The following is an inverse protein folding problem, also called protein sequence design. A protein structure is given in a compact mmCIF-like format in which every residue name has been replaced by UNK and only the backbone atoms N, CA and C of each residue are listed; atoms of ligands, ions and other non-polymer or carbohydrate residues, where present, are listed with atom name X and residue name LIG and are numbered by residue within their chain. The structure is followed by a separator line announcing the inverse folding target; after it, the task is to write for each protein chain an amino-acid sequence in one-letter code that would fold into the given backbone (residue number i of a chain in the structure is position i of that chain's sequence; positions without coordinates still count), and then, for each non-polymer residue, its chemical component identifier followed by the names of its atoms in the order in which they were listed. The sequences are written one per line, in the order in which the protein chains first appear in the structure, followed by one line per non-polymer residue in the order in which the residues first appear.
data_IF_241530133643
#
_entry.id   IF_241530133643
#
_cell.length_a   1.000
_cell.length_b   1.000
_cell.length_c   1.000
_cell.angle_alpha   90.00
_cell.angle_beta   90.00
_cell.angle_gamma   90.00
#
_symmetry.space_group_name_H-M   'P 1'
#
loop_
_entity.id
_entity.type
_entity.pdbx_description
1 polymer ?
#
# COMPACT_ATOMS: atom_id res chain seq x y z
N UNK A 1 12.95 18.48 -77.09
CA UNK A 1 11.57 18.60 -77.60
C UNK A 1 10.87 18.22 -76.59
N UNK A 2 10.52 19.44 -75.63
CA UNK A 2 10.44 20.98 -76.02
C UNK A 2 8.36 21.02 -75.91
N UNK A 3 7.91 21.56 -74.86
CA UNK A 3 6.53 21.79 -74.50
C UNK A 3 5.35 21.06 -74.45
N UNK A 4 4.73 20.59 -73.58
CA UNK A 4 3.15 21.33 -73.13
C UNK A 4 2.14 20.71 -73.56
N UNK A 5 0.93 20.17 -73.12
CA UNK A 5 0.58 20.66 -71.90
C UNK A 5 -0.48 19.99 -71.37
N UNK A 6 -1.61 20.06 -70.49
CA UNK A 6 -3.31 19.68 -70.17
C UNK A 6 -3.63 18.60 -69.19
N UNK A 7 -4.03 19.22 -68.35
CA UNK A 7 -4.92 18.39 -67.12
C UNK A 7 -5.83 17.23 -67.99
N UNK A 8 -6.14 16.70 -66.74
CA UNK A 8 -6.90 15.63 -66.43
C UNK A 8 -7.34 15.14 -65.29
N UNK A 9 -8.33 15.79 -64.25
CA UNK A 9 -8.85 15.19 -63.36
C UNK A 9 -9.14 13.36 -62.65
N UNK A 10 -8.61 13.26 -61.54
CA UNK A 10 -9.85 12.32 -60.97
C UNK A 10 -9.06 11.66 -59.89
N UNK A 11 -9.68 13.16 -58.97
CA UNK A 11 -9.60 12.77 -57.68
C UNK A 11 -10.54 11.93 -57.09
N UNK A 12 -10.83 11.22 -56.72
CA UNK A 12 -11.99 9.71 -56.12
C UNK A 12 -11.29 8.77 -54.84
N UNK A 13 -11.96 10.09 -53.61
CA UNK A 13 -12.03 9.11 -52.31
C UNK A 13 -11.37 8.20 -52.10
N UNK A 14 -10.31 8.87 -51.10
CA UNK A 14 -9.80 8.38 -49.95
C UNK A 14 -10.65 8.36 -48.47
N UNK A 15 -11.46 7.44 -48.22
CA UNK A 15 -12.82 7.62 -47.04
C UNK A 15 -11.90 7.86 -46.15
N UNK A 16 -12.32 9.47 -44.84
CA UNK A 16 -12.20 9.08 -43.47
C UNK A 16 -12.96 8.17 -42.77
N UNK A 17 -11.89 6.98 -42.57
CA UNK A 17 -11.94 6.03 -41.24
C UNK A 17 -11.96 6.79 -40.02
N UNK A 18 -12.48 7.54 -39.48
CA UNK A 18 -12.42 7.95 -38.16
C UNK A 18 -12.31 6.84 -37.54
N UNK A 19 -11.28 5.65 -37.00
CA UNK A 19 -11.66 4.77 -36.36
C UNK A 19 -11.73 5.46 -34.60
N UNK A 20 -13.23 5.68 -34.19
CA UNK A 20 -13.13 5.68 -32.80
C UNK A 20 -12.56 4.29 -31.92
N UNK A 21 -11.44 4.08 -31.74
CA UNK A 21 -11.64 3.24 -30.71
C UNK A 21 -11.67 3.65 -29.61
N UNK A 22 -12.81 2.88 -29.33
CA UNK A 22 -13.60 3.02 -27.83
C UNK A 22 -12.16 2.39 -26.90
N UNK A 23 -11.88 2.85 -25.76
CA UNK A 23 -11.15 2.56 -25.11
C UNK A 23 -11.34 1.11 -24.61
N UNK A 24 -10.10 0.16 -25.08
CA UNK A 24 -10.78 -1.04 -24.03
C UNK A 24 -11.07 -1.18 -23.07
N UNK A 25 -11.94 -1.50 -22.00
CA UNK A 25 -12.28 -1.47 -20.76
C UNK A 25 -10.90 -2.17 -20.02
N UNK A 26 -10.10 -1.46 -19.28
CA UNK A 26 -9.36 -1.69 -18.68
C UNK A 26 -9.35 -2.55 -17.25
N UNK A 27 -9.30 -3.54 -17.68
CA UNK A 27 -9.75 -4.76 -16.48
C UNK A 27 -8.56 -4.65 -15.56
N UNK A 28 -8.75 -3.85 -14.79
CA UNK A 28 -7.75 -4.15 -12.99
C UNK A 28 -8.00 -4.97 -12.61
N UNK A 29 -7.13 -6.24 -12.42
CA UNK A 29 -6.82 -7.47 -11.41
C UNK A 29 -7.53 -6.78 -10.08
N UNK A 30 -8.76 -7.02 -10.05
CA UNK A 30 -9.37 -6.67 -8.75
C UNK A 30 -8.62 -7.54 -7.63
N UNK A 31 -8.04 -7.03 -6.40
CA UNK A 31 -7.43 -7.55 -5.51
C UNK A 31 -8.84 -8.14 -4.84
N UNK A 32 -9.10 -9.89 -4.77
CA UNK A 32 -9.13 -10.12 -3.47
C UNK A 32 -8.62 -10.61 -2.78
N UNK A 33 -8.24 -9.85 -1.61
CA UNK A 33 -7.49 -10.38 -0.05
C UNK A 33 -8.78 -11.41 0.53
N UNK A 34 -9.00 -12.60 0.35
CA UNK A 34 -9.63 -13.46 1.07
C UNK A 34 -9.23 -13.16 2.97
N UNK A 35 -9.41 -12.81 3.66
CA UNK A 35 -9.30 -13.43 4.87
C UNK A 35 -8.27 -14.32 5.21
N UNK A 36 -6.85 -13.90 5.29
CA UNK A 36 -6.00 -15.33 5.87
C UNK A 36 -6.35 -15.54 7.14
N UNK A 37 -6.72 -16.02 7.71
CA UNK A 37 -7.46 -16.69 9.39
C UNK A 37 -5.80 -17.39 9.59
N UNK A 38 -5.15 -16.51 10.53
CA UNK A 38 -3.96 -17.00 11.21
C UNK A 38 -4.23 -18.11 12.20
N UNK A 39 -4.65 -20.11 11.66
CA UNK A 39 -3.93 -20.84 12.64
C UNK A 39 -2.79 -20.57 12.93
N UNK A 40 -2.16 -20.32 14.64
CA UNK A 40 -0.80 -20.79 14.92
C UNK A 40 -1.46 -22.38 15.79
N UNK A 41 -0.93 -23.30 14.75
CA UNK A 41 -0.71 -24.78 15.61
C UNK A 41 0.55 -24.86 16.14
N UNK A 42 0.95 -24.55 17.54
CA UNK A 42 1.62 -24.92 17.93
C UNK A 42 1.50 -26.31 18.53
N UNK A 43 2.93 -26.55 17.87
CA UNK A 43 3.20 -28.51 18.58
C UNK A 43 4.33 -28.57 19.41
N UNK A 44 3.78 -28.67 20.43
CA UNK A 44 4.26 -29.16 22.01
C UNK A 44 4.91 -30.48 21.70
N UNK A 45 6.23 -30.78 21.27
CA UNK A 45 7.06 -31.85 21.55
C UNK A 45 7.38 -32.23 22.85
N UNK A 46 6.41 -33.28 23.75
CA UNK A 46 6.71 -33.78 25.05
C UNK A 46 7.16 -35.05 24.49
N UNK A 47 8.50 -35.13 24.50
CA UNK A 47 9.41 -36.08 24.49
C UNK A 47 8.64 -37.88 25.53
N UNK A 48 8.59 -38.85 25.44
CA UNK A 48 8.17 -39.86 25.97
C UNK A 48 7.31 -41.17 25.01
N UNK A 49 8.73 -42.41 24.88
CA UNK A 49 7.97 -43.42 24.34
C UNK A 49 6.68 -43.91 24.40
N UNK A 50 5.96 -44.35 23.02
CA UNK A 50 5.70 -45.52 23.20
C UNK A 50 4.24 -45.53 21.62
N UNK A 51 3.92 -46.85 20.96
CA UNK A 51 3.17 -46.06 19.58
C UNK A 51 2.02 -45.56 19.08
N UNK A 52 2.28 -45.19 17.90
CA UNK A 52 0.91 -44.71 17.45
C UNK A 52 -0.34 -45.48 17.11
N UNK A 53 -1.51 -45.17 17.48
CA UNK A 53 -2.62 -45.95 17.05
C UNK A 53 -3.40 -44.91 15.96
N UNK A 54 -3.50 -44.55 14.84
CA UNK A 54 -4.23 -43.78 13.97
C UNK A 54 -5.47 -44.55 14.33
N UNK A 55 -6.56 -43.58 13.98
CA UNK A 55 -7.84 -42.76 14.21
C UNK A 55 -8.33 -41.67 13.82
N UNK A 56 -8.74 -42.00 12.16
CA UNK A 56 -9.55 -41.04 11.77
C UNK A 56 -11.23 -41.14 11.88
N UNK A 57 -11.31 -39.50 13.08
CA UNK A 57 -12.81 -39.05 12.41
C UNK A 57 -13.21 -38.06 11.82
N UNK A 58 -13.78 -38.24 11.01
CA UNK A 58 -14.57 -36.65 10.56
C UNK A 58 -15.72 -36.67 11.59
N UNK A 59 -15.37 -35.12 11.71
CA UNK A 59 -16.85 -34.55 12.28
C UNK A 59 -17.77 -33.52 11.63
N UNK A 60 -18.56 -33.83 11.21
CA UNK A 60 -19.98 -33.24 10.40
C UNK A 60 -20.08 -31.80 11.42
N UNK A 61 -20.71 -30.86 10.15
CA UNK A 61 -21.16 -29.79 10.85
C UNK A 61 -22.46 -30.20 10.89
N UNK A 62 -23.12 -29.14 11.98
CA UNK A 62 -24.57 -28.86 12.56
C UNK A 62 -24.17 -27.92 13.66
N UNK A 63 -25.82 -27.11 12.51
CA UNK A 63 -26.45 -25.64 13.05
C UNK A 63 -27.33 -25.81 13.80
N UNK A 64 -26.96 -24.62 14.94
CA UNK A 64 -28.42 -24.67 16.11
C UNK A 64 -28.35 -22.99 15.98
N UNK A 65 -29.26 -22.30 15.92
CA UNK A 65 -29.98 -20.63 15.96
C UNK A 65 -30.30 -20.87 17.53
N UNK A 66 -29.82 -19.50 17.80
CA UNK A 66 -30.61 -18.67 18.82
C UNK A 66 -31.63 -19.01 20.18
N UNK A 67 -31.18 -19.18 21.36
CA UNK A 67 -32.03 -18.58 22.19
C UNK A 67 -31.44 -17.12 23.24
N UNK A 68 -32.01 -16.53 23.81
CA UNK A 68 -32.49 -15.43 24.41
C UNK A 68 -32.36 -16.56 25.94
N UNK A 69 -31.61 -15.72 27.12
CA UNK A 69 -31.82 -15.68 28.18
C UNK A 69 -31.27 -15.15 29.47
N UNK A 70 -32.22 -14.00 30.53
CA UNK A 70 -31.71 -13.28 30.81
C UNK A 70 -32.06 -13.84 32.32
N UNK A 71 -31.29 -12.94 33.67
CA UNK A 71 -31.50 -12.94 35.14
C UNK A 71 -29.78 -13.51 35.76
N UNK A 72 -29.75 -13.40 36.36
CA UNK A 72 -30.21 -12.76 37.72
C UNK A 72 -29.21 -11.63 38.54
N UNK A 73 -29.69 -10.91 39.29
CA UNK A 73 -28.94 -9.43 40.50
C UNK A 73 -28.13 -10.59 41.38
N UNK A 74 -26.71 -9.65 41.98
CA UNK A 74 -27.36 -9.00 42.94
C UNK A 74 -25.59 -9.80 43.95
N UNK A 75 -24.84 -8.62 44.35
CA UNK A 75 -23.59 -8.61 45.37
C UNK A 75 -23.38 -7.09 45.51
N UNK A 76 -23.75 -7.16 47.20
CA UNK A 76 -23.27 -6.08 47.78
C UNK A 76 -22.65 -6.81 49.27
N UNK A 77 -21.38 -5.74 49.53
CA UNK A 77 -21.14 -4.94 50.76
C UNK A 77 -19.52 -4.21 50.26
N UNK A 78 -19.80 -2.96 50.80
CA UNK A 78 -19.45 -2.84 52.53
C UNK A 78 -17.94 -1.96 52.67
N UNK A 79 -18.32 -0.06 52.35
CA UNK A 79 -17.27 0.50 53.21
C UNK A 79 -15.81 -0.02 53.98
N UNK A 80 -15.19 0.88 54.57
CA UNK A 80 -14.52 2.03 54.47
C UNK A 80 -12.98 1.77 55.17
N UNK A 81 -11.86 3.01 54.60
CA UNK A 81 -11.02 3.30 55.17
C UNK A 81 -9.83 4.85 54.76
N UNK A 82 -10.04 5.60 56.00
CA UNK A 82 -9.24 7.10 55.10
C UNK A 82 -7.99 7.29 55.40
N UNK A 83 -7.58 8.48 54.92
CA UNK A 83 -6.68 9.44 55.81
C UNK A 83 -6.17 10.60 54.85
N UNK A 84 -6.25 12.02 54.75
CA UNK A 84 -5.60 12.98 54.10
C UNK A 84 -5.02 13.33 55.44
N UNK A 85 -3.84 15.06 55.02
CA UNK A 85 -3.59 15.56 53.86
C UNK A 85 -2.41 16.21 53.95
N UNK A 86 -2.11 17.69 53.22
CA UNK A 86 -1.17 18.88 53.04
C UNK A 86 -0.36 18.65 52.43
N UNK A 87 0.24 19.62 51.56
CA UNK A 87 -0.19 21.02 51.25
C UNK A 87 0.36 21.68 50.11
N UNK A 88 -0.16 22.54 49.45
CA UNK A 88 0.16 23.32 48.48
C UNK A 88 0.64 24.58 48.69
N UNK A 89 1.47 25.53 48.02
CA UNK A 89 1.04 26.90 47.73
C UNK A 89 1.06 27.32 45.85
N UNK A 90 -0.22 27.89 44.99
CA UNK A 90 -0.33 29.01 44.36
C UNK A 90 0.79 28.70 42.88
N UNK A 91 -0.02 29.32 42.04
CA UNK A 91 0.49 30.76 41.09
C UNK A 91 -0.30 31.15 41.47
N UNK A 92 0.47 33.01 41.20
CA UNK A 92 -0.38 34.32 40.76
C UNK A 92 -0.64 34.26 39.72
N UNK A 93 -2.21 34.96 38.84
CA UNK A 93 -2.78 34.93 38.05
C UNK A 93 -2.64 36.18 37.31
N UNK A 94 -2.29 36.22 36.01
CA UNK A 94 -3.26 37.49 35.32
C UNK A 94 -2.73 37.34 34.07
N UNK A 95 -4.12 37.09 33.38
CA UNK A 95 -4.94 37.94 32.15
C UNK A 95 -4.09 37.52 30.85
N UNK A 96 -4.34 36.87 29.62
CA UNK A 96 -4.78 36.38 28.27
C UNK A 96 -4.21 38.02 27.42
N UNK A 97 -4.41 36.92 26.68
CA UNK A 97 -4.11 37.13 24.52
C UNK A 97 -4.09 36.40 24.13
N UNK A 98 -5.26 35.38 23.72
CA UNK A 98 -5.52 34.44 22.55
C UNK A 98 -4.56 34.24 21.83
N UNK A 99 -4.21 33.20 21.46
CA UNK A 99 -4.16 32.52 19.95
C UNK A 99 -4.34 30.98 19.96
N UNK A 100 -5.38 30.20 18.98
CA UNK A 100 -5.10 29.10 19.17
C UNK A 100 -3.70 28.19 19.05
N UNK A 101 -3.66 27.48 19.47
CA UNK A 101 -2.16 26.66 18.86
C UNK A 101 -2.96 25.11 18.54
N UNK A 102 -3.89 25.06 17.50
CA UNK A 102 -3.86 24.09 16.83
C UNK A 102 -2.54 23.30 16.55
N UNK A 103 -2.46 22.00 17.41
CA UNK A 103 -1.14 21.42 17.52
C UNK A 103 -0.95 21.22 16.23
N UNK A 104 0.71 21.63 16.02
CA UNK A 104 1.62 21.28 14.54
C UNK A 104 1.85 19.62 14.58
N UNK A 105 1.59 19.33 13.82
CA UNK A 105 2.05 17.72 13.44
C UNK A 105 3.24 17.24 12.48
N UNK A 106 4.39 18.04 12.78
CA UNK A 106 5.46 17.99 11.52
C UNK A 106 6.16 17.17 11.69
N UNK A 107 6.68 16.00 10.86
CA UNK A 107 7.73 15.00 10.76
C UNK A 107 6.79 13.38 9.85
N UNK A 108 6.98 13.92 8.19
CA UNK A 108 6.27 13.21 7.68
C UNK A 108 7.23 11.74 7.53
N UNK A 109 5.96 10.39 6.91
CA UNK A 109 6.88 9.47 6.57
C UNK A 109 7.49 9.60 5.19
N UNK A 110 8.62 9.20 5.45
CA UNK A 110 9.62 9.15 3.95
C UNK A 110 9.02 9.07 2.67
N UNK A 111 7.63 8.72 2.29
CA UNK A 111 7.19 8.73 1.10
C UNK A 111 5.30 8.53 1.37
N UNK A 112 4.82 8.62 0.36
CA UNK A 112 3.21 8.38 0.06
C UNK A 112 3.19 7.87 -0.82
N UNK A 113 2.25 6.82 -1.24
CA UNK A 113 1.55 6.42 -2.30
C UNK A 113 0.88 7.54 -3.31
N UNK A 114 0.80 6.95 -4.85
CA UNK A 114 -0.27 8.35 -5.69
C UNK A 114 -0.56 7.40 -6.24
N UNK A 115 -2.35 6.95 -6.75
CA UNK A 115 -2.71 6.69 -7.35
C UNK A 115 -3.55 7.65 -8.83
N UNK A 116 -2.84 7.97 -9.83
CA UNK A 116 -3.19 8.94 -10.46
C UNK A 116 -4.37 8.40 -11.46
N UNK A 117 -5.19 7.83 -10.66
CA UNK A 117 -7.39 7.71 -11.12
C UNK A 117 -8.10 8.73 -10.91
N UNK A 118 -8.85 8.74 -12.01
CA UNK A 118 -10.33 9.78 -11.05
C UNK A 118 -11.20 8.32 -10.47
N UNK A 119 -12.33 9.39 -9.81
CA UNK A 119 -13.03 8.35 -9.39
C UNK A 119 -13.70 7.24 -9.74
N UNK A 120 -13.93 7.46 -11.15
CA UNK A 120 -14.34 6.38 -12.48
C UNK A 120 -13.35 5.65 -12.65
N UNK A 121 -12.07 5.28 -12.64
CA UNK A 121 -11.25 4.67 -12.96
C UNK A 121 -10.40 5.32 -14.34
N UNK A 122 -10.50 6.28 -14.47
CA UNK A 122 -10.17 6.77 -16.03
C UNK A 122 -8.48 7.65 -15.20
N UNK A 123 -8.09 7.59 -16.11
CA UNK A 123 -7.13 8.32 -15.86
C UNK A 123 -7.23 9.81 -15.70
N UNK A 124 -6.32 10.41 -14.31
CA UNK A 124 -5.63 11.65 -14.45
C UNK A 124 -5.19 12.58 -15.29
N UNK A 125 -5.53 13.93 -16.26
CA UNK A 125 -4.70 14.54 -16.94
C UNK A 125 -3.57 14.95 -16.00
N UNK A 126 -2.72 15.78 -16.40
CA UNK A 126 -1.45 16.06 -16.54
C UNK A 126 -1.65 17.08 -15.07
N UNK A 127 -2.64 18.58 -15.76
CA UNK A 127 -3.50 19.44 -14.40
C UNK A 127 -3.68 19.22 -13.19
N UNK A 128 -4.52 17.96 -13.47
CA UNK A 128 -4.96 16.95 -12.14
C UNK A 128 -4.03 16.42 -11.41
N UNK A 129 -2.87 16.14 -11.98
CA UNK A 129 -1.65 15.49 -11.38
C UNK A 129 -1.06 16.28 -10.76
N UNK A 130 -0.50 17.32 -11.72
CA UNK A 130 0.20 18.62 -10.94
C UNK A 130 -0.81 19.24 -9.95
N UNK A 131 -1.99 19.67 -9.44
CA UNK A 131 -2.83 19.77 -8.39
C UNK A 131 -2.49 19.01 -6.95
N UNK A 132 -2.59 17.53 -7.46
CA UNK A 132 -2.27 16.50 -6.30
C UNK A 132 -0.92 16.69 -5.77
N UNK A 133 -0.05 16.32 -6.76
CA UNK A 133 1.40 16.47 -6.14
C UNK A 133 1.61 17.85 -5.63
N UNK A 134 1.56 18.80 -5.73
CA UNK A 134 1.48 19.97 -4.99
C UNK A 134 1.35 19.89 -3.54
N UNK A 135 0.00 19.14 -3.20
CA UNK A 135 -0.07 18.96 -1.77
C UNK A 135 0.39 17.41 -1.31
N UNK A 136 1.24 17.15 -1.77
CA UNK A 136 2.36 16.14 -1.53
C UNK A 136 3.84 16.35 -1.58
N UNK A 137 4.43 17.85 -1.47
CA UNK A 137 5.74 18.49 -1.43
C UNK A 137 6.37 17.71 0.09
N UNK A 138 5.76 17.60 0.88
CA UNK A 138 6.16 17.05 2.69
C UNK A 138 6.99 15.91 2.67
N UNK A 139 6.84 15.09 1.54
CA UNK A 139 6.93 13.32 1.69
C UNK A 139 8.41 13.46 0.24
N UNK A 140 9.57 13.14 0.58
CA UNK A 140 10.44 12.97 -0.05
C UNK A 140 10.40 11.68 -1.68
N UNK A 141 9.46 10.77 -1.28
CA UNK A 141 9.66 10.11 -2.07
C UNK A 141 8.15 9.45 -2.46
N UNK A 142 7.82 9.55 -3.61
CA UNK A 142 6.29 9.54 -4.30
C UNK A 142 6.02 7.82 -4.76
N UNK A 143 5.22 6.94 -4.51
CA UNK A 143 5.23 5.74 -4.54
C UNK A 143 4.30 5.47 -6.26
N UNK A 144 4.56 4.82 -7.27
CA UNK A 144 3.89 4.66 -8.54
C UNK A 144 3.72 3.02 -8.42
N UNK A 145 2.63 2.50 -8.76
CA UNK A 145 2.16 1.05 -9.08
C UNK A 145 2.92 0.77 -10.27
N UNK A 146 2.34 1.28 -11.30
CA UNK A 146 2.43 1.09 -12.81
C UNK A 146 2.99 2.00 -13.68
N UNK A 147 2.76 1.82 -14.83
CA UNK A 147 3.40 2.80 -16.00
C UNK A 147 2.31 3.55 -16.71
N UNK A 148 1.03 2.80 -17.05
CA UNK A 148 -0.14 3.01 -17.21
C UNK A 148 -0.69 4.39 -17.23
N UNK A 149 -1.82 4.96 -17.46
CA UNK A 149 -2.26 5.70 -17.70
C UNK A 149 -1.05 7.27 -17.25
N UNK A 150 0.04 7.42 -18.28
CA UNK A 150 1.12 7.96 -18.52
C UNK A 150 1.61 8.61 -16.73
N UNK A 151 1.31 7.55 -16.24
CA UNK A 151 1.37 8.06 -14.32
C UNK A 151 2.78 8.47 -14.67
N UNK A 152 4.03 8.36 -14.92
CA UNK A 152 5.59 8.26 -14.41
C UNK A 152 5.99 9.51 -15.57
N UNK A 153 5.71 9.87 -16.66
CA UNK A 153 5.40 11.03 -17.66
C UNK A 153 4.61 12.14 -16.41
N UNK A 154 3.95 12.07 -16.34
CA UNK A 154 3.20 13.18 -15.60
C UNK A 154 3.41 13.35 -14.46
N UNK A 155 3.54 12.25 -13.37
CA UNK A 155 4.87 12.86 -11.93
C UNK A 155 5.84 13.52 -12.15
N UNK A 156 6.89 12.99 -13.07
CA UNK A 156 8.40 13.46 -13.55
C UNK A 156 8.06 14.80 -13.32
N UNK A 157 6.73 15.51 -14.17
CA UNK A 157 6.61 16.83 -14.60
C UNK A 157 5.96 17.58 -13.64
N UNK A 158 5.44 17.08 -12.91
CA UNK A 158 5.10 17.21 -11.22
C UNK A 158 5.27 17.56 -10.08
N UNK A 159 6.66 16.60 -9.96
CA UNK A 159 7.08 16.30 -8.73
C UNK A 159 7.54 17.79 -8.12
N UNK A 160 7.71 17.70 -7.03
CA UNK A 160 8.71 19.07 -6.50
C UNK A 160 9.91 18.33 -6.53
N UNK A 161 11.16 19.51 -6.71
CA UNK A 161 12.90 19.04 -6.40
C UNK A 161 12.49 18.62 -5.16
N UNK A 162 14.17 17.52 -5.42
CA UNK A 162 14.25 16.74 -4.40
C UNK A 162 13.48 15.51 -4.15
N UNK A 163 12.29 15.78 -4.89
CA UNK A 163 11.60 14.08 -4.57
C UNK A 163 11.99 13.47 -5.75
N UNK A 164 12.09 11.74 -5.15
CA UNK A 164 12.41 10.88 -5.69
C UNK A 164 10.90 10.12 -6.14
N UNK A 165 10.93 9.05 -7.08
CA UNK A 165 10.01 7.99 -7.55
C UNK A 165 10.16 6.75 -6.87
N UNK A 166 9.52 5.96 -5.94
CA UNK A 166 10.09 4.40 -6.23
C UNK A 166 8.39 3.88 -7.12
N UNK A 167 9.22 3.66 -8.75
CA UNK A 167 8.54 3.10 -9.53
C UNK A 167 7.69 1.63 -9.67
N UNK A 168 6.44 1.44 -9.80
CA UNK A 168 6.04 0.05 -9.80
C UNK A 168 6.14 -0.71 -11.60
N UNK A 169 5.78 -1.48 -11.89
CA UNK A 169 5.91 -2.26 -12.55
C UNK A 169 4.32 -3.27 -12.52
N UNK A 170 3.37 -3.27 -12.61
CA UNK A 170 2.06 -3.54 -12.12
C UNK A 170 1.84 -5.20 -12.88
N UNK A 171 1.75 -4.32 -13.75
CA UNK A 171 1.30 -5.60 -15.23
C UNK A 171 2.35 -6.11 -15.69
N UNK A 172 2.23 -7.64 -14.82
CA UNK A 172 4.15 -8.28 -15.48
C UNK A 172 3.97 -9.19 -16.68
N UNK A 173 3.22 -9.52 -17.00
CA UNK A 173 2.64 -9.97 -18.57
C UNK A 173 3.52 -8.46 -19.32
N UNK A 174 3.50 -7.16 -19.21
CA UNK A 174 3.87 -6.52 -19.83
C UNK A 174 5.50 -5.76 -19.74
N UNK A 175 6.05 -6.84 -18.86
CA UNK A 175 7.10 -6.19 -18.16
C UNK A 175 8.56 -5.82 -18.84
N UNK A 176 8.22 -6.34 -20.36
CA UNK A 176 9.34 -5.38 -20.97
C UNK A 176 8.73 -3.97 -21.41
N UNK A 177 7.41 -4.26 -21.88
CA UNK A 177 6.78 -2.65 -22.26
C UNK A 177 6.67 -2.11 -21.76
N UNK A 178 6.32 -2.15 -20.17
CA UNK A 178 6.45 -1.20 -19.31
C UNK A 178 7.38 -0.18 -18.44
N UNK A 179 8.75 -1.68 -18.76
CA UNK A 179 10.23 -0.78 -18.57
C UNK A 179 10.94 0.32 -19.92
N UNK A 180 10.89 -0.37 -20.80
CA UNK A 180 10.29 0.41 -22.35
C UNK A 180 10.00 1.96 -21.81
N UNK A 181 8.04 1.74 -21.54
CA UNK A 181 7.79 2.94 -21.72
C UNK A 181 8.26 4.19 -20.39
N UNK A 182 8.91 3.07 -18.67
CA UNK A 182 9.20 4.05 -18.09
C UNK A 182 10.29 4.69 -18.17
N UNK A 183 11.62 3.80 -19.32
CA UNK A 183 12.86 4.80 -19.24
C UNK A 183 12.85 5.64 -21.04
N UNK A 184 11.38 5.57 -21.54
CA UNK A 184 11.11 6.63 -22.07
C UNK A 184 10.63 8.10 -21.72
N UNK A 185 9.74 8.31 -20.53
CA UNK A 185 9.51 8.71 -20.21
C UNK A 185 10.63 9.45 -19.01
N UNK A 186 11.11 8.94 -18.56
CA UNK A 186 12.44 9.12 -17.64
C UNK A 186 13.36 10.00 -18.83
N UNK A 187 13.88 9.02 -19.98
CA UNK A 187 14.47 10.19 -20.49
C UNK A 187 13.99 11.19 -21.07
N UNK A 188 12.44 11.24 -21.42
CA UNK A 188 11.61 13.03 -21.47
C UNK A 188 11.46 13.72 -20.59
N UNK A 189 11.41 13.30 -19.54
CA UNK A 189 10.73 14.64 -18.34
C UNK A 189 11.68 14.20 -17.01
N UNK A 190 12.29 13.49 -17.20
CA UNK A 190 13.73 13.40 -15.62
C UNK A 190 14.52 13.12 -16.16
N UNK A 191 15.63 12.08 -15.33
CA UNK A 191 17.04 11.22 -15.11
C UNK A 191 16.51 10.06 -14.32
N UNK A 192 17.36 8.77 -14.67
CA UNK A 192 17.20 8.14 -13.85
C UNK A 192 17.56 8.37 -12.35
N UNK A 193 18.35 9.67 -11.99
CA UNK A 193 18.34 9.97 -10.65
C UNK A 193 17.44 10.48 -9.83
N UNK A 194 15.86 10.93 -10.47
CA UNK A 194 14.84 10.87 -10.05
C UNK A 194 14.12 9.45 -9.04
N UNK A 195 14.81 8.68 -10.04
CA UNK A 195 14.42 7.25 -9.43
C UNK A 195 15.09 6.66 -8.11
N UNK A 196 14.52 6.16 -7.50
CA UNK A 196 14.89 5.73 -6.35
C UNK A 196 15.25 4.30 -5.85
N UNK A 197 13.56 3.96 -6.50
CA UNK A 197 13.76 1.95 -6.31
C UNK A 197 12.68 1.81 -7.54
N UNK A 198 13.11 0.85 -8.36
CA UNK A 198 12.04 0.02 -9.47
C UNK A 198 11.61 -1.68 -8.77
N UNK A 199 10.39 -1.36 -8.43
CA UNK A 199 9.51 -2.65 -8.13
C UNK A 199 8.75 -3.31 -9.39
N UNK A 200 8.94 -4.69 -9.17
CA UNK A 200 8.52 -5.83 -10.14
C UNK A 200 7.62 -6.44 -9.48
N UNK A 201 6.44 -6.49 -9.70
CA UNK A 201 5.14 -6.37 -9.23
C UNK A 201 4.65 -6.14 -8.46
N UNK A 202 3.31 -6.44 -7.49
CA UNK A 202 2.76 -6.22 -6.33
C UNK A 202 1.89 -7.04 -5.72
N UNK A 203 2.56 -7.53 -4.54
CA UNK A 203 1.53 -8.67 -3.64
C UNK A 203 0.80 -10.18 -4.86
N UNK A 204 1.84 -10.42 -5.85
CA UNK A 204 2.06 -11.56 -6.53
C UNK A 204 1.81 -13.14 -6.01
N UNK A 205 2.74 -13.37 -5.06
CA UNK A 205 2.62 -14.21 -4.26
C UNK A 205 1.35 -14.54 -3.15
N UNK A 206 1.25 -13.13 -2.52
CA UNK A 206 0.06 -13.27 -1.87
C UNK A 206 -1.04 -13.84 -2.45
N UNK A 207 -1.47 -13.31 -3.49
CA UNK A 207 -2.64 -13.26 -4.67
C UNK A 207 -2.47 -14.35 -5.19
N UNK A 208 -1.64 -15.44 -4.76
CA UNK A 208 -1.34 -16.94 -5.32
C UNK A 208 -1.07 -16.97 -7.00
N UNK A 209 -1.20 -15.20 -8.11
CA UNK A 209 -0.64 -15.76 -9.03
C UNK A 209 0.65 -16.04 -9.70
N UNK A 210 1.56 -16.04 -8.62
CA UNK A 210 3.10 -16.10 -8.94
C UNK A 210 3.73 -17.04 -8.06
N UNK A 211 4.44 -18.21 -8.18
CA UNK A 211 5.22 -18.53 -7.13
C UNK A 211 6.86 -18.13 -6.72
N UNK A 212 7.20 -17.78 -5.68
CA UNK A 212 8.72 -16.89 -5.44
C UNK A 212 9.90 -17.48 -6.80
N UNK A 213 9.85 -18.92 -7.03
CA UNK A 213 10.64 -18.52 -8.20
C UNK A 213 10.38 -17.68 -9.58
N UNK A 214 9.04 -17.69 -9.87
CA UNK A 214 8.62 -16.84 -11.06
C UNK A 214 8.74 -15.19 -10.38
N UNK A 215 8.71 -15.05 -9.25
CA UNK A 215 8.90 -13.86 -8.83
C UNK A 215 10.56 -13.36 -9.31
N UNK A 216 11.33 -14.55 -8.76
CA UNK A 216 13.02 -14.40 -9.51
C UNK A 216 13.23 -14.34 -10.47
N UNK A 217 12.52 -14.78 -11.29
CA UNK A 217 12.92 -15.08 -12.65
C UNK A 217 12.56 -13.52 -13.65
N UNK A 218 11.13 -12.85 -13.29
CA UNK A 218 10.41 -11.56 -13.48
C UNK A 218 11.76 -10.48 -12.59
N UNK A 219 12.10 -10.60 -11.71
CA UNK A 219 12.75 -9.81 -11.24
C UNK A 219 14.16 -9.97 -11.99
N UNK A 220 14.90 -10.57 -12.13
CA UNK A 220 15.99 -11.19 -13.15
C UNK A 220 15.91 -10.26 -14.59
N UNK A 221 15.00 -10.90 -15.47
CA UNK A 221 14.99 -10.27 -16.54
C UNK A 221 15.20 -8.87 -16.46
N UNK A 222 13.80 -7.83 -15.07
CA UNK A 222 14.11 -6.24 -15.07
C UNK A 222 15.13 -6.04 -15.00
N UNK A 223 15.73 -6.35 -14.30
CA UNK A 223 17.42 -6.06 -13.85
C UNK A 223 18.30 -5.40 -14.94
N UNK A 224 18.07 -6.55 -15.88
CA UNK A 224 18.53 -6.62 -16.80
C UNK A 224 18.46 -5.62 -18.25
N UNK A 225 17.16 -5.96 -17.93
CA UNK A 225 16.42 -4.71 -19.20
C UNK A 225 16.55 -2.85 -18.93
N UNK A 226 16.63 -3.04 -17.25
CA UNK A 226 16.67 -1.76 -16.54
C UNK A 226 18.12 -1.32 -16.51
N UNK A 227 18.82 -2.41 -16.64
CA UNK A 227 20.32 -1.63 -16.69
C UNK A 227 20.85 -1.47 -18.31
N UNK A 228 20.43 -2.09 -19.10
CA UNK A 228 20.37 -1.64 -20.32
C UNK A 228 19.73 -0.27 -20.93
N UNK A 229 18.69 -0.19 -20.11
CA UNK A 229 17.64 0.91 -19.98
C UNK A 229 18.82 2.34 -19.23
N UNK A 230 19.92 1.88 -18.41
CA UNK A 230 20.91 2.89 -17.85
C UNK A 230 20.31 2.87 -16.32
N UNK A 231 19.51 2.44 -16.24
CA UNK A 231 18.98 2.48 -14.82
C UNK A 231 20.33 1.34 -13.62
N UNK A 232 20.76 1.69 -12.46
CA UNK A 232 21.79 1.22 -11.87
C UNK A 232 21.48 1.39 -10.37
N UNK A 233 20.44 1.63 -10.12
CA UNK A 233 19.20 1.74 -8.37
C UNK A 233 18.71 0.37 -8.09
N UNK A 234 18.60 0.39 -7.17
CA UNK A 234 18.07 -0.66 -6.45
C UNK A 234 16.59 -1.23 -7.24
N UNK A 235 16.69 -2.59 -7.69
CA UNK A 235 15.27 -3.50 -8.67
C UNK A 235 14.76 -4.32 -6.79
N UNK A 236 13.73 -4.39 -6.64
CA UNK A 236 12.73 -5.28 -5.57
C UNK A 236 12.06 -6.17 -6.30
N UNK A 237 11.54 -7.04 -5.77
CA UNK A 237 9.79 -7.44 -5.81
C UNK A 237 9.25 -6.98 -4.15
N UNK A 238 7.99 -6.49 -4.59
CA UNK A 238 7.04 -5.91 -3.36
C UNK A 238 5.59 -7.21 -3.38
N UNK A 239 6.09 -7.62 -1.94
CA UNK A 239 4.78 -8.42 -1.11
C UNK A 239 4.41 -8.15 0.16
N UNK A 240 3.33 -9.05 0.50
CA UNK A 240 3.08 -8.78 1.96
C UNK A 240 3.86 -9.59 2.67
N UNK A 241 4.44 -8.78 3.99
CA UNK A 241 5.16 -9.37 4.98
C UNK A 241 4.85 -11.01 5.63
N UNK A 242 3.09 -10.92 5.58
CA UNK A 242 2.93 -12.62 5.46
C UNK A 242 3.45 -13.35 4.36
N UNK A 243 3.34 -12.83 3.02
CA UNK A 243 3.63 -13.68 2.11
C UNK A 243 5.62 -14.09 1.99
N UNK A 244 6.03 -12.75 2.59
CA UNK A 244 7.54 -12.97 2.64
C UNK A 244 8.21 -14.00 3.75
N UNK A 245 7.42 -13.79 4.97
CA UNK A 245 7.43 -14.59 5.85
C UNK A 245 7.23 -16.33 5.49
N UNK A 246 6.57 -16.40 4.87
CA UNK A 246 5.96 -17.51 4.49
C UNK A 246 7.16 -18.52 3.21
N UNK A 247 7.77 -17.42 2.41
CA UNK A 247 8.49 -17.79 1.18
C UNK A 247 9.81 -17.11 1.56
N UNK A 248 10.39 -17.12 2.34
CA UNK A 248 11.71 -16.32 2.59
C UNK A 248 12.69 -16.79 1.49
N UNK A 249 12.86 -17.26 0.28
CA UNK A 249 13.59 -17.33 -1.07
C UNK A 249 13.32 -15.96 -1.61
N UNK A 250 11.99 -15.68 -0.96
CA UNK A 250 12.08 -14.03 -1.81
C UNK A 250 12.89 -12.87 -1.52
N UNK A 251 13.23 -13.26 -0.48
CA UNK A 251 14.57 -12.18 0.28
C UNK A 251 15.39 -12.44 -0.92
N UNK A 252 16.20 -13.58 -2.11
CA UNK A 252 17.25 -13.32 -2.37
C UNK A 252 17.01 -12.45 -3.54
N UNK A 253 15.96 -12.55 -4.67
CA UNK A 253 15.72 -11.36 -5.43
C UNK A 253 16.06 -10.00 -5.70
N UNK A 254 15.46 -9.36 -4.54
CA UNK A 254 15.62 -8.12 -3.84
C UNK A 254 16.89 -7.49 -3.99
N UNK A 255 17.40 -6.14 -3.91
CA UNK A 255 18.65 -5.68 -3.70
C UNK A 255 18.26 -5.32 -1.71
N UNK A 256 17.17 -4.65 -1.69
CA UNK A 256 16.33 -4.83 -0.02
C UNK A 256 15.33 -5.07 -0.57
N UNK A 257 14.47 -5.20 0.92
CA UNK A 257 13.53 -5.90 1.06
C UNK A 257 12.21 -5.01 1.41
N UNK A 258 11.38 -4.95 0.33
CA UNK A 258 10.06 -4.13 0.41
C UNK A 258 9.26 -4.72 0.09
N UNK A 259 8.31 -3.87 1.20
CA UNK A 259 7.34 -5.27 1.69
C UNK A 259 5.68 -4.44 2.10
N UNK A 260 4.73 -4.89 2.15
CA UNK A 260 3.17 -4.26 2.12
C UNK A 260 2.97 -4.64 3.99
N UNK A 261 2.33 -3.68 4.69
CA UNK A 261 1.93 -4.39 6.18
C UNK A 261 0.97 -3.38 6.48
N UNK A 262 -0.23 -3.25 6.70
CA UNK A 262 -1.26 -2.76 7.36
C UNK A 262 -1.76 -3.46 8.64
N UNK A 263 -1.86 -3.00 9.71
CA UNK A 263 -2.11 -3.32 10.34
C UNK A 263 -3.22 -3.12 11.30
N UNK A 264 -4.02 -2.61 10.31
CA UNK A 264 -6.34 -3.17 10.19
C UNK A 264 -6.54 -4.15 9.75
N UNK A 265 -5.48 -5.06 9.20
CA UNK A 265 -5.88 -6.65 8.46
C UNK A 265 -5.18 -7.74 9.77
N UNK A 266 -4.72 -7.29 10.74
CA UNK A 266 -4.49 -8.29 11.70
C UNK A 266 -5.57 -8.32 12.63
N UNK A 267 -6.62 -7.03 12.50
CA UNK A 267 -7.55 -6.84 13.27
C UNK A 267 -7.79 -7.47 15.02
N UNK A 268 -6.24 -7.46 15.83
CA UNK A 268 -6.40 -7.34 17.06
C UNK A 268 -5.54 -6.43 17.09
N UNK A 269 -5.27 -5.39 16.74
CA UNK A 269 -4.10 -3.78 17.13
C UNK A 269 -5.55 -2.79 16.77
N UNK A 270 -5.66 -1.39 17.67
CA UNK A 270 -5.92 -0.35 17.34
C UNK A 270 -5.46 0.58 16.72
N UNK A 271 -5.18 1.58 16.32
CA UNK A 271 -4.85 2.32 15.35
C UNK A 271 -3.57 3.03 16.23
N UNK A 272 -4.09 3.42 17.03
CA UNK A 272 -3.24 4.09 17.87
C UNK A 272 -1.52 3.07 18.05
N UNK A 273 -1.73 1.59 17.92
CA UNK A 273 -0.89 0.73 17.94
C UNK A 273 -0.39 0.14 16.32
N UNK A 274 -0.65 0.68 15.82
CA UNK A 274 -0.66 0.25 14.39
C UNK A 274 0.79 0.64 14.18
N UNK A 275 1.63 1.42 14.98
CA UNK A 275 3.35 1.46 14.53
C UNK A 275 4.30 1.15 15.35
N UNK A 276 3.52 0.43 16.43
CA UNK A 276 4.24 -0.47 17.44
C UNK A 276 4.41 -2.20 16.55
N UNK A 277 2.78 -2.60 16.11
CA UNK A 277 2.96 -2.93 15.48
C UNK A 277 3.37 -3.68 14.37
N UNK A 278 3.61 -2.50 13.28
CA UNK A 278 4.08 -1.98 11.97
C UNK A 278 6.16 -2.82 12.85
N UNK A 279 6.74 -1.89 13.51
CA UNK A 279 7.66 -1.66 14.00
C UNK A 279 8.35 -3.48 13.95
N UNK A 280 7.16 -3.96 14.56
CA UNK A 280 7.30 -5.91 14.80
C UNK A 280 7.48 -6.32 13.28
N UNK A 281 6.88 -5.94 12.93
CA UNK A 281 6.34 -6.83 11.41
C UNK A 281 7.89 -6.55 10.48
N UNK A 282 8.29 -5.72 10.62
CA UNK A 282 9.78 -4.46 9.88
C UNK A 282 10.60 -6.00 10.15
N UNK A 283 10.84 -6.11 12.21
CA UNK A 283 12.20 -6.73 12.24
C UNK A 283 12.01 -8.34 12.63
N UNK A 284 10.41 -8.80 12.31
CA UNK A 284 10.54 -9.96 11.84
C UNK A 284 11.11 -10.51 10.59
N UNK A 285 10.67 -9.19 9.50
CA UNK A 285 10.81 -9.21 7.91
C UNK A 285 12.45 -9.20 7.51
N UNK A 286 13.12 -8.22 8.52
CA UNK A 286 14.55 -8.18 8.53
C UNK A 286 15.17 -8.98 8.85
N UNK A 287 15.37 -10.24 9.90
CA UNK A 287 15.46 -10.97 10.77
C UNK A 287 15.33 -12.46 10.15
N UNK A 288 14.23 -12.73 9.19
CA UNK A 288 13.75 -13.62 8.14
C UNK A 288 14.77 -13.72 6.92
N UNK A 289 14.98 -12.29 6.42
CA UNK A 289 15.74 -11.81 5.09
C UNK A 289 17.10 -11.72 5.21
N UNK A 290 17.75 -11.18 6.86
CA UNK A 290 19.10 -10.93 6.37
C UNK A 290 19.31 -9.82 6.17
N UNK A 291 18.53 -8.83 5.09
CA UNK A 291 18.47 -7.33 4.65
C UNK A 291 17.48 -6.58 5.39
N UNK A 292 18.36 -4.96 4.70
CA UNK A 292 17.24 -4.11 5.17
C UNK A 292 15.84 -4.41 4.51
N UNK A 293 14.87 -3.44 5.37
CA UNK A 293 13.60 -3.32 4.99
C UNK A 293 13.03 -2.03 4.84
N UNK A 294 12.09 -1.85 3.79
CA UNK A 294 11.23 -0.56 3.90
C UNK A 294 10.08 -1.18 4.19
N UNK A 295 9.26 -0.73 4.82
CA UNK A 295 7.34 -0.84 4.06
C UNK A 295 6.94 0.29 3.38
N UNK A 296 6.76 -0.48 2.20
CA UNK A 296 6.47 0.51 1.12
C UNK A 296 4.98 0.52 0.75
N UNK A 297 4.08 0.29 1.47
CA UNK A 297 2.70 0.53 2.11
C UNK A 297 1.95 0.27 3.40
N UNK A 298 1.96 1.33 4.36
CA UNK A 298 1.02 0.63 5.50
C UNK A 298 -0.05 2.02 5.68
N UNK A 299 -1.10 1.69 6.31
CA UNK A 299 -1.64 2.98 6.85
C UNK A 299 -2.74 1.93 6.95
N UNK A 300 -4.15 2.82 7.42
CA UNK A 300 -5.76 2.45 8.28
C UNK A 300 -6.58 3.17 7.21
N UNK A 301 -7.77 2.82 6.87
CA UNK A 301 -8.68 3.06 6.32
C UNK A 301 -9.97 3.94 7.52
N UNK A 302 -10.16 5.09 6.60
CA UNK A 302 -10.69 5.94 7.51
C UNK A 302 -12.14 5.79 7.37
N UNK A 303 -12.94 4.79 6.35
CA UNK A 303 -14.54 5.07 6.42
C UNK A 303 -14.74 3.00 6.11
N UNK A 304 -15.71 2.40 6.12
CA UNK A 304 -15.75 1.49 5.98
C UNK A 304 -16.09 0.38 6.96
N UNK A 305 -16.05 -1.43 7.55
CA UNK A 305 -16.21 -2.27 8.34
C UNK A 305 -15.15 -1.93 9.18
N UNK A 306 -15.33 -3.18 10.21
CA UNK A 306 -14.36 -3.35 11.12
C UNK A 306 -13.78 -4.75 11.18
N UNK A 307 -12.45 -4.63 11.12
CA UNK A 307 -12.28 -6.35 11.00
C UNK A 307 -11.17 -6.19 13.23
N UNK A 308 -12.24 -7.28 13.72
CA UNK A 308 -11.90 -7.91 14.79
C UNK A 308 -12.11 -6.37 15.94
N UNK A 309 -11.09 -6.09 16.44
CA UNK A 309 -10.64 -4.93 17.46
C UNK A 309 -10.55 -3.59 16.21
N UNK A 310 -9.82 -3.65 15.05
CA UNK A 310 -9.47 -2.93 13.88
C UNK A 310 -10.71 -2.04 13.45
N UNK A 311 -11.10 -0.70 13.58
CA UNK A 311 -12.03 -0.07 13.69
C UNK A 311 -11.44 0.91 12.23
N UNK A 312 -12.65 1.27 11.25
CA UNK A 312 -12.59 1.92 9.97
C UNK A 312 -13.24 3.19 10.54
N UNK A 313 -12.22 4.15 10.87
CA UNK A 313 -13.02 5.56 11.33
C UNK A 313 -11.61 6.70 11.14
N UNK A 314 -12.00 8.07 10.71
CA UNK A 314 -11.20 8.78 10.53
C UNK A 314 -10.04 8.94 12.27
N UNK A 315 -10.90 8.51 13.09
CA UNK A 315 -10.09 9.19 14.44
C UNK A 315 -9.04 7.66 14.53
N UNK A 316 -9.35 6.86 14.47
CA UNK A 316 -8.84 5.51 14.04
C UNK A 316 -7.50 5.60 13.07
N UNK A 317 -7.63 6.20 12.09
CA UNK A 317 -6.91 6.51 10.89
C UNK A 317 -6.03 7.23 11.04
N UNK A 318 -5.87 8.75 12.06
CA UNK A 318 -5.37 9.90 12.63
C UNK A 318 -4.28 9.12 13.48
N UNK A 319 -5.31 8.31 14.23
CA UNK A 319 -4.34 7.58 15.43
C UNK A 319 -3.23 6.63 14.87
N UNK A 320 -4.03 5.68 14.03
CA UNK A 320 -2.45 4.62 13.07
C UNK A 320 -1.49 5.58 12.36
N UNK A 321 -1.79 6.35 11.03
CA UNK A 321 -0.68 7.65 10.70
C UNK A 321 0.26 8.26 11.89
N UNK A 322 -0.44 8.99 12.82
CA UNK A 322 0.76 9.26 14.15
C UNK A 322 1.39 8.33 14.57
N UNK A 323 0.86 7.23 14.73
CA UNK A 323 1.38 6.14 15.61
C UNK A 323 2.67 5.27 14.55
N UNK A 324 2.08 4.86 13.02
CA UNK A 324 2.89 4.66 12.24
C UNK A 324 4.59 5.96 12.06
N UNK A 325 3.86 6.93 11.81
CA UNK A 325 5.11 7.89 11.82
C UNK A 325 5.77 8.81 12.83
N UNK A 326 5.87 8.51 13.61
CA UNK A 326 6.07 8.65 15.59
C UNK A 326 6.62 7.16 15.72
N UNK A 327 6.76 5.92 15.11
CA UNK A 327 7.80 5.06 15.44
C UNK A 327 8.58 4.68 14.19
N UNK A 328 8.08 4.35 13.10
CA UNK A 328 8.56 3.88 11.27
C UNK A 328 8.69 5.14 10.56
N UNK A 329 8.25 6.43 10.63
CA UNK A 329 8.57 7.21 9.58
C UNK A 329 9.78 7.21 8.87
N UNK A 330 10.88 7.47 8.99
CA UNK A 330 11.83 7.59 8.21
C UNK A 330 12.05 5.69 7.10
N UNK A 331 11.26 4.99 7.17
CA UNK A 331 11.39 3.63 6.65
C UNK A 331 9.80 3.39 6.01
N UNK A 332 9.09 4.13 5.70
CA UNK A 332 8.37 3.83 5.34
C UNK A 332 7.13 4.94 3.98
N UNK A 333 6.37 4.66 3.70
CA UNK A 333 5.57 4.64 2.29
C UNK A 333 4.20 4.88 3.19
N UNK A 334 3.10 6.08 3.18
CA UNK A 334 1.62 5.79 3.72
C UNK A 334 0.89 5.62 2.85
N UNK A 335 0.08 4.89 2.69
CA UNK A 335 -0.86 4.31 1.94
C UNK A 335 -2.39 5.24 2.66
N UNK A 336 -3.17 5.88 1.52
CA UNK A 336 -3.11 6.51 0.34
C UNK A 336 -2.56 8.00 0.37
N UNK A 337 -2.36 8.82 -0.51
CA UNK A 337 -2.75 10.07 -0.60
C UNK A 337 -4.14 10.70 -1.16
N UNK A 338 -4.74 9.85 -1.56
CA UNK A 338 -6.29 10.33 -1.87
C UNK A 338 -6.95 8.47 -1.70
N UNK A 339 -8.25 8.82 -1.31
CA UNK A 339 -9.49 7.92 -1.82
C UNK A 339 -9.57 7.55 -3.38
N UNK A 340 -9.58 5.55 -3.41
CA UNK A 340 -9.48 5.21 -4.35
C UNK A 340 -10.80 4.65 -4.67
N UNK A 341 -11.76 5.44 -5.27
CA UNK A 341 -13.19 5.71 -5.39
C UNK A 341 -13.30 4.30 -6.35
N UNK A 342 -12.37 3.74 -7.62
CA UNK A 342 -12.72 3.01 -8.61
C UNK A 342 -12.45 1.52 -7.72
N UNK A 343 -11.88 1.28 -7.11
CA UNK A 343 -11.56 0.03 -6.52
C UNK A 343 -12.75 -0.70 -6.06
N UNK A 344 -12.89 -2.06 -6.50
CA UNK A 344 -14.08 -2.57 -5.88
C UNK A 344 -13.53 -2.25 -4.09
N UNK A 345 -15.03 -2.29 -3.29
CA UNK A 345 -14.78 -1.94 -1.74
C UNK A 345 -14.41 -3.12 -1.32
N UNK A 346 -14.16 -4.31 -1.14
CA UNK A 346 -14.02 -5.75 -0.68
C UNK A 346 -14.78 -5.92 0.03
N UNK A 347 -14.64 -6.87 0.82
CA UNK A 347 -15.72 -7.77 1.54
C UNK A 347 -15.87 -6.83 3.10
N UNK A 348 -15.30 -5.64 3.69
CA UNK A 348 -14.97 -4.99 4.25
C UNK A 348 -15.49 -3.94 4.20
N UNK A 349 -15.60 -2.99 2.65
CA UNK A 349 -16.12 -2.16 2.02
C UNK A 349 -14.94 -0.95 2.83
N UNK A 350 -13.92 -1.09 2.91
CA UNK A 350 -12.57 -0.65 3.15
C UNK A 350 -11.43 0.02 1.76
N UNK A 351 -11.80 -0.60 1.03
CA UNK A 351 -10.63 -0.16 -0.04
C UNK A 351 -10.42 1.06 -0.79
N UNK A 352 -11.83 1.42 -0.55
CA UNK A 352 -11.72 2.68 -1.75
C UNK A 352 -11.73 3.68 -0.62
N UNK A 353 -11.25 3.89 0.73
CA UNK A 353 -11.46 4.76 1.96
C UNK A 353 -9.99 4.69 2.66
N UNK A 354 -8.73 4.61 1.93
CA UNK A 354 -7.45 5.07 2.59
C UNK A 354 -6.61 5.98 2.10
N UNK A 355 -7.36 6.95 1.61
CA UNK A 355 -6.75 8.22 1.75
C UNK A 355 -6.77 9.32 2.97
N UNK A 356 -5.60 9.89 3.03
CA UNK A 356 -4.82 10.19 3.89
C UNK A 356 -5.50 12.25 3.99
N UNK A 357 -5.54 12.54 2.95
CA UNK A 357 -5.55 14.41 2.61
C UNK A 357 -6.45 14.38 1.67
N UNK A 358 -7.86 13.54 1.71
CA UNK A 358 -9.51 13.83 0.99
C UNK A 358 -9.60 14.64 2.09
#
# INVERSE_FOLDING_TARGET
MLFQSVANAIALACMASSAVASPLGHLHHMHKRDDVVVQTTVVVHVGGNSPVATASTAASVDSVAAASASATATVTPAIISASAPASAPAPSASASSGSGSSGSFSGSSKGITYSPYNSDGTCKDLSTVKSDLAKLSDYSLIRLYGVDCNQVENVLQAKANGQQLFLGIFFIDQLSQGIQQMSSAISSYGSWSDVHTVSIGNELVNDGEASASQIGQYVSTAKSLLSSAGYSGPVVSVDTHVAILNNPELCQYSDYIAFNAHAYWDGSVTGGEAGTWLLQQMQRVASACGKNVMCVETGWPHQGGSNGVAVASTSEQSAAISSIQSTCGNDVVVFNAFDDMWKNPGSNGVEQFWGILN
#
